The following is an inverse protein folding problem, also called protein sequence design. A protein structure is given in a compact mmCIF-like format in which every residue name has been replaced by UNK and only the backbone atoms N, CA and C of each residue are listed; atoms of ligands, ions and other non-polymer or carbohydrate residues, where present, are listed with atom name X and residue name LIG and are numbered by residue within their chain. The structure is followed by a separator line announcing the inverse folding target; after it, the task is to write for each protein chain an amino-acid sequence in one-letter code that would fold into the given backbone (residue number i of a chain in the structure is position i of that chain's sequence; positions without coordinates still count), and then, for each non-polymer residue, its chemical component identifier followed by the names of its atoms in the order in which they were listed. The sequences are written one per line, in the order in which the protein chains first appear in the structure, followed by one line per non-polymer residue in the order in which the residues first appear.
data_IF_990723090116
#
_entry.id   IF_990723090116
#
_cell.length_a   1.000
_cell.length_b   1.000
_cell.length_c   1.000
_cell.angle_alpha   90.00
_cell.angle_beta   90.00
_cell.angle_gamma   90.00
#
_symmetry.space_group_name_H-M   'P 1'
#
loop_
_entity.id
_entity.type
_entity.pdbx_description
1 polymer ?
#
# COMPACT_ATOMS: atom_id res chain seq x y z
N UNK A 1 3.20 -4.90 -7.33
CA UNK A 1 3.47 -4.25 -6.04
C UNK A 1 4.48 -5.03 -4.70
N UNK A 2 3.57 -6.23 -4.48
CA UNK A 2 3.39 -6.39 -2.89
C UNK A 2 4.26 -7.39 -3.19
N UNK A 3 4.66 -8.75 -4.31
CA UNK A 3 5.00 -10.14 -4.13
C UNK A 3 6.32 -10.06 -3.44
N UNK A 4 7.40 -9.21 -3.84
CA UNK A 4 9.19 -9.29 -3.04
C UNK A 4 9.15 -8.87 -1.31
N UNK A 5 7.72 -8.16 -1.39
CA UNK A 5 7.58 -7.84 0.13
C UNK A 5 7.11 -9.28 1.03
N UNK A 6 6.32 -9.55 0.43
CA UNK A 6 5.61 -10.87 1.50
C UNK A 6 6.41 -12.09 2.19
N UNK A 7 7.62 -12.68 1.74
CA UNK A 7 8.13 -13.32 2.54
C UNK A 7 9.30 -12.29 3.95
N UNK A 8 9.50 -10.84 3.41
CA UNK A 8 10.12 -10.51 4.55
C UNK A 8 8.86 -9.93 5.44
N UNK A 9 7.80 -10.11 5.03
CA UNK A 9 6.65 -9.30 6.14
C UNK A 9 6.12 -10.77 7.24
N UNK A 10 5.89 -11.74 6.47
CA UNK A 10 6.38 -13.43 6.95
C UNK A 10 7.40 -13.41 8.01
N UNK A 11 8.81 -12.79 7.71
CA UNK A 11 9.72 -13.33 8.81
C UNK A 11 10.23 -12.25 9.61
N UNK A 12 10.22 -11.38 8.65
CA UNK A 12 10.22 -10.12 10.14
C UNK A 12 9.51 -9.53 11.04
N UNK A 13 8.20 -9.35 11.00
CA UNK A 13 6.84 -9.30 11.31
C UNK A 13 6.97 -7.74 11.60
N UNK A 14 6.25 -6.99 11.88
CA UNK A 14 5.59 -5.32 12.45
C UNK A 14 6.04 -5.50 14.30
N UNK A 15 7.19 -4.96 14.52
CA UNK A 15 7.44 -4.52 15.76
C UNK A 15 7.00 -3.26 16.29
N UNK A 16 6.84 -2.89 17.80
CA UNK A 16 6.42 -1.58 18.45
C UNK A 16 8.00 -1.41 18.53
N UNK A 17 8.35 -0.07 18.47
CA UNK A 17 10.04 0.51 19.03
C UNK A 17 9.60 1.79 19.65
N UNK A 18 9.47 1.32 21.31
CA UNK A 18 8.97 2.52 22.09
C UNK A 18 7.45 2.91 21.50
N UNK A 19 7.89 4.29 20.72
CA UNK A 19 5.96 4.65 20.43
C UNK A 19 5.65 4.55 18.98
N UNK A 20 6.97 3.99 18.43
CA UNK A 20 6.77 3.50 16.89
C UNK A 20 6.77 2.30 16.89
N UNK A 21 5.90 2.36 15.46
CA UNK A 21 5.68 0.83 14.88
C UNK A 21 6.90 0.54 13.54
N UNK A 22 7.67 0.10 13.74
CA UNK A 22 8.89 -0.94 12.50
C UNK A 22 8.18 -1.78 11.71
N UNK A 23 8.02 -1.42 10.38
CA UNK A 23 7.43 -2.38 9.50
C UNK A 23 8.62 -3.15 9.06
N UNK A 24 8.25 -4.14 8.40
CA UNK A 24 9.01 -5.11 7.93
C UNK A 24 10.29 -4.09 6.47
N UNK A 25 11.46 -4.87 6.08
CA UNK A 25 12.27 -4.32 5.26
C UNK A 25 11.38 -4.07 3.66
N UNK A 26 11.10 -3.20 2.76
CA UNK A 26 11.11 -3.17 1.80
C UNK A 26 9.13 -2.53 1.48
N UNK A 27 8.82 -2.83 3.32
CA UNK A 27 7.60 -2.64 2.81
C UNK A 27 7.14 -0.83 2.82
N UNK A 28 7.84 0.15 2.98
CA UNK A 28 7.67 1.44 3.34
C UNK A 28 8.10 1.57 1.69
N UNK A 29 8.96 1.18 0.55
CA UNK A 29 9.15 1.49 -0.71
C UNK A 29 8.07 0.78 -1.67
N UNK A 30 7.23 -0.25 -1.02
CA UNK A 30 6.29 -0.98 -1.79
C UNK A 30 4.92 -0.01 -1.93
N UNK A 31 4.99 0.32 -0.55
CA UNK A 31 3.96 1.42 -0.14
C UNK A 31 3.98 2.34 -1.28
N UNK A 32 5.02 3.36 -1.19
CA UNK A 32 5.19 4.66 -2.13
C UNK A 32 5.03 4.13 -3.46
N UNK A 33 5.29 3.12 -4.37
CA UNK A 33 5.41 2.31 -5.22
C UNK A 33 3.63 2.49 -5.54
N UNK A 34 3.45 1.81 -4.48
CA UNK A 34 1.38 1.52 -4.73
C UNK A 34 0.86 3.10 -4.87
N UNK A 35 1.53 4.12 -3.89
CA UNK A 35 0.77 5.13 -3.73
C UNK A 35 1.09 6.44 -5.00
N UNK A 36 2.23 6.09 -5.48
CA UNK A 36 2.73 6.63 -6.49
C UNK A 36 2.20 6.27 -7.94
N UNK A 37 1.65 5.03 -8.01
CA UNK A 37 0.70 4.07 -8.98
C UNK A 37 -0.75 4.88 -8.97
N UNK A 38 -1.11 5.50 -7.87
CA UNK A 38 -2.61 6.24 -7.86
C UNK A 38 -3.31 5.10 -7.10
N UNK A 39 -2.99 3.87 -6.78
CA UNK A 39 -4.03 2.83 -6.18
C UNK A 39 -4.13 2.77 -5.48
N UNK A 40 -3.71 3.37 -3.96
CA UNK A 40 -4.82 3.77 -2.84
C UNK A 40 -6.05 4.60 -3.19
N UNK A 41 -6.22 4.98 -4.33
CA UNK A 41 -7.14 6.96 -4.44
C UNK A 41 -8.03 5.86 -5.78
N UNK A 42 -7.80 4.84 -5.98
CA UNK A 42 -8.65 4.15 -7.57
C UNK A 42 -9.81 4.59 -7.53
N UNK A 43 -10.75 4.54 -6.71
CA UNK A 43 -12.25 4.74 -6.86
C UNK A 43 -12.71 6.21 -5.78
N UNK A 44 -11.62 7.10 -5.46
CA UNK A 44 -12.18 7.88 -4.64
C UNK A 44 -12.46 9.34 -5.66
N UNK A 45 -13.25 10.07 -5.39
CA UNK A 45 -13.63 11.15 -6.04
C UNK A 45 -12.42 12.13 -6.60
N UNK A 46 -12.78 12.87 -7.59
CA UNK A 46 -11.30 13.73 -8.20
C UNK A 46 -11.17 14.67 -8.16
N UNK A 47 -12.23 15.18 -6.69
CA UNK A 47 -12.33 16.38 -6.06
C UNK A 47 -11.62 15.86 -4.58
N UNK A 48 -10.97 14.89 -4.57
CA UNK A 48 -10.11 14.99 -3.49
C UNK A 48 -8.54 14.02 -4.15
N UNK A 49 -8.52 14.08 -5.38
CA UNK A 49 -7.00 13.33 -5.99
C UNK A 49 -7.49 11.97 -5.86
N UNK A 50 -8.58 11.48 -6.02
CA UNK A 50 -8.33 9.82 -6.74
C UNK A 50 -9.17 9.65 -8.16
N UNK A 51 -9.05 8.91 -8.91
CA UNK A 51 -9.51 8.64 -9.87
C UNK A 51 -10.57 8.35 -10.55
N UNK A 52 -11.59 8.40 -10.00
CA UNK A 52 -13.10 8.14 -9.60
C UNK A 52 -13.46 7.21 -11.04
N UNK A 53 -12.90 6.23 -10.56
CA UNK A 53 -13.00 4.54 -11.55
C UNK A 53 -13.96 3.91 -10.98
N UNK A 54 -14.92 3.12 -11.65
CA UNK A 54 -15.88 2.52 -10.82
C UNK A 54 -15.35 1.37 -10.05
N UNK A 55 -16.23 0.86 -8.63
CA UNK A 55 -16.34 -0.04 -7.69
C UNK A 55 -15.22 -0.96 -8.40
N UNK A 56 -16.49 -1.56 -9.38
CA UNK A 56 -15.69 -2.64 -9.99
C UNK A 56 -14.48 -2.79 -10.45
N UNK A 57 -13.88 -2.10 -10.91
CA UNK A 57 -12.69 -2.46 -11.70
C UNK A 57 -11.54 -1.97 -10.30
N UNK A 58 -12.07 -1.21 -9.12
CA UNK A 58 -11.42 -1.37 -7.82
C UNK A 58 -11.29 -2.53 -7.14
N UNK A 59 -11.94 -3.60 -7.48
CA UNK A 59 -11.92 -5.29 -7.17
C UNK A 59 -11.17 -5.68 -7.81
N UNK A 60 -11.01 -5.28 -9.13
CA UNK A 60 -10.85 -6.68 -9.99
C UNK A 60 -9.19 -6.94 -10.17
N UNK A 61 -8.33 -5.58 -9.29
CA UNK A 61 -7.38 -5.80 -9.81
C UNK A 61 -6.23 -5.74 -8.50
#
# INVERSE_FOLDING_TARGET
VGAPTNKNGDSQTSRLDGDKVKTPDGFKDAYKQFADGGWNAFVCAPAHGGQGLPWSLGMAV
#
